data_IF_955612870613
#
_entry.id   IF_955612870613
#
_cell.length_a   1.000
_cell.length_b   1.000
_cell.length_c   1.000
_cell.angle_alpha   90.00
_cell.angle_beta   90.00
_cell.angle_gamma   90.00
#
_symmetry.space_group_name_H-M   'P 1'
#
loop_
_entity.id
_entity.type
_entity.pdbx_description
1 polymer ?
#
# COMPACT_ATOMS: atom_id res chain seq x y z
N UNK A 1 16.21 -8.58 -15.53
CA UNK A 1 15.92 -7.69 -13.96
C UNK A 1 14.91 -7.54 -14.06
N UNK A 2 13.56 -8.50 -13.32
CA UNK A 2 12.97 -7.81 -12.26
C UNK A 2 12.86 -6.39 -11.63
N UNK A 3 12.14 -5.96 -12.42
CA UNK A 3 11.92 -4.22 -11.29
C UNK A 3 11.58 -4.49 -10.17
N UNK A 4 12.39 -4.36 -8.71
CA UNK A 4 12.09 -4.61 -7.38
C UNK A 4 11.04 -3.80 -7.65
N UNK A 5 9.95 -4.12 -7.35
CA UNK A 5 8.51 -2.60 -7.41
C UNK A 5 8.97 -2.43 -5.69
N UNK A 6 9.73 -0.86 -6.22
CA UNK A 6 10.07 -0.18 -4.36
C UNK A 6 9.23 0.92 -4.59
N UNK A 7 8.72 1.23 -3.80
CA UNK A 7 7.64 3.00 -3.08
C UNK A 7 8.60 3.37 -1.97
N UNK A 8 9.16 4.22 -2.07
CA UNK A 8 9.74 4.77 -0.53
C UNK A 8 9.32 6.12 -0.67
N UNK A 9 9.30 6.84 0.51
CA UNK A 9 9.08 8.23 0.85
C UNK A 9 7.79 8.85 0.07
N UNK A 10 6.98 8.00 -0.02
CA UNK A 10 5.46 8.36 -0.42
C UNK A 10 4.42 8.98 0.05
N UNK A 11 3.55 9.34 -0.01
CA UNK A 11 2.09 9.45 1.08
C UNK A 11 1.23 8.18 0.20
N UNK A 12 0.94 7.62 1.18
CA UNK A 12 -0.75 7.07 1.47
C UNK A 12 -1.83 8.12 1.43
N UNK A 13 -2.53 8.34 0.84
CA UNK A 13 -3.80 9.12 0.85
C UNK A 13 -4.60 8.41 1.41
N UNK A 14 -4.75 6.95 0.49
CA UNK A 14 -5.94 6.42 1.06
C UNK A 14 -5.83 4.74 0.90
N UNK A 15 -6.29 3.76 2.03
CA UNK A 15 -6.59 2.61 1.78
C UNK A 15 -7.90 1.91 1.54
N UNK A 16 -8.27 0.40 0.78
CA UNK A 16 -9.40 -0.04 1.14
C UNK A 16 -9.02 -1.43 0.50
N UNK A 17 -10.58 -2.16 0.97
CA UNK A 17 -10.87 -3.31 0.40
C UNK A 17 -11.34 -3.87 -0.01
N UNK A 18 -11.98 -4.27 -1.14
CA UNK A 18 -12.84 -4.76 -1.61
C UNK A 18 -12.80 -6.40 -2.34
N UNK A 19 -13.78 -7.38 -1.43
CA UNK A 19 -13.37 -8.61 -1.62
C UNK A 19 -11.59 -9.08 -1.69
N UNK A 20 -11.36 -9.46 -2.59
CA UNK A 20 -9.90 -9.67 -2.33
C UNK A 20 -9.09 -8.70 -3.36
N UNK A 21 -9.97 -7.84 -3.56
CA UNK A 21 -8.47 -6.83 -4.16
C UNK A 21 -8.28 -6.02 -2.54
N UNK A 22 -6.88 -5.53 -2.51
CA UNK A 22 -6.77 -4.65 -1.61
C UNK A 22 -5.80 -3.49 -2.41
N UNK A 23 -6.54 -1.92 -1.88
CA UNK A 23 -6.19 -0.76 -3.04
C UNK A 23 -5.47 0.16 -2.28
N UNK A 24 -4.12 0.73 -2.59
CA UNK A 24 -3.74 2.36 -2.04
C UNK A 24 -3.79 2.98 -3.29
N UNK A 25 -4.30 4.40 -2.56
CA UNK A 25 -3.99 5.61 -3.26
C UNK A 25 -2.73 6.51 -3.19
N UNK A 26 -1.77 6.35 -3.57
CA UNK A 26 -0.45 6.84 -3.29
C UNK A 26 0.08 7.75 -3.66
N UNK A 27 0.19 9.46 -3.05
CA UNK A 27 1.31 10.24 -3.52
C UNK A 27 2.67 9.98 -3.98
N UNK A 28 3.07 10.42 -5.31
CA UNK A 28 4.95 10.04 -4.98
C UNK A 28 5.39 11.44 -5.05
N UNK A 29 6.12 11.73 -4.28
CA UNK A 29 6.72 13.04 -4.07
C UNK A 29 7.86 13.63 -5.29
N UNK A 30 8.00 14.68 -6.00
CA UNK A 30 8.15 15.22 -7.17
C UNK A 30 9.88 14.88 -6.58
N UNK A 31 10.64 14.92 -5.22
CA UNK A 31 11.38 15.02 -4.50
C UNK A 31 12.41 13.62 -4.98
N UNK A 32 11.51 12.21 -4.81
CA UNK A 32 11.83 11.16 -5.80
C UNK A 32 11.39 10.44 -7.09
N UNK A 33 10.36 11.03 -6.91
CA UNK A 33 9.86 10.58 -8.66
C UNK A 33 9.33 12.32 -9.27
N UNK A 34 10.36 12.38 -10.23
CA UNK A 34 10.34 13.43 -11.26
C UNK A 34 8.88 13.35 -11.83
N UNK A 35 7.93 14.92 -11.71
CA UNK A 35 6.48 15.02 -12.23
C UNK A 35 5.55 14.81 -11.02
N UNK A 36 5.43 14.29 -9.92
CA UNK A 36 5.02 14.33 -8.73
C UNK A 36 3.34 13.58 -9.65
N UNK A 37 3.52 12.37 -8.91
CA UNK A 37 1.86 11.30 -9.56
C UNK A 37 0.97 11.33 -8.27
N UNK A 38 -0.02 11.19 -8.62
CA UNK A 38 -0.51 10.54 -7.78
C UNK A 38 -1.10 8.89 -8.55
N UNK A 39 -0.72 7.86 -7.83
CA UNK A 39 -1.02 6.29 -8.58
C UNK A 39 -1.97 5.72 -7.12
N UNK A 40 -2.55 4.69 -7.89
CA UNK A 40 -3.59 3.96 -7.42
C UNK A 40 -2.72 2.22 -7.89
N UNK A 41 -2.44 1.56 -6.39
CA UNK A 41 -2.00 0.56 -6.71
C UNK A 41 -3.16 -0.44 -6.13
N UNK A 42 -3.44 -1.67 -7.19
CA UNK A 42 -4.80 -2.42 -6.82
C UNK A 42 -4.07 -4.12 -6.86
N UNK A 43 -3.50 -4.65 -5.97
CA UNK A 43 -3.59 -5.87 -5.11
C UNK A 43 -4.65 -6.89 -5.32
N UNK A 44 -4.35 -7.93 -6.40
CA UNK A 44 -6.09 -8.40 -6.61
C UNK A 44 -5.24 -10.01 -5.97
N UNK A 45 -6.34 -10.64 -6.00
CA UNK A 45 -6.49 -12.56 -5.10
C UNK A 45 -5.90 -12.40 -3.91
N UNK A 46 -6.17 -11.32 -2.55
CA UNK A 46 -5.62 -11.55 -1.55
C UNK A 46 -7.00 -12.77 -0.68
N UNK A 47 -6.13 -13.83 -0.26
CA UNK A 47 -6.84 -14.37 0.24
C UNK A 47 -6.92 -14.48 1.91
N UNK A 48 -6.33 -13.48 2.82
CA UNK A 48 -6.32 -13.06 4.07
C UNK A 48 -7.11 -11.92 4.20
N UNK A 49 -8.01 -11.75 4.31
CA UNK A 49 -9.28 -10.58 4.21
C UNK A 49 -9.57 -10.24 5.76
N UNK A 50 -9.32 -11.00 6.54
CA UNK A 50 -9.18 -10.32 8.44
C UNK A 50 -7.95 -9.45 9.07
N UNK A 51 -7.20 -9.86 8.06
CA UNK A 51 -5.93 -9.12 7.89
C UNK A 51 -5.91 -7.82 7.53
N UNK A 52 -6.44 -7.69 6.60
CA UNK A 52 -6.63 -6.12 5.98
C UNK A 52 -7.51 -5.40 6.46
N UNK A 53 -8.73 -6.46 7.00
CA UNK A 53 -9.49 -5.43 7.74
C UNK A 53 -8.93 -5.04 9.05
N UNK A 54 -8.44 -5.87 9.63
CA UNK A 54 -7.83 -5.29 10.93
C UNK A 54 -6.75 -3.88 10.78
N UNK A 55 -5.82 -4.44 9.62
CA UNK A 55 -5.15 -3.31 9.59
C UNK A 55 -5.80 -2.18 8.79
N UNK A 56 -6.78 -2.11 7.94
CA UNK A 56 -7.65 -0.89 8.14
C UNK A 56 -8.09 -0.26 8.77
N UNK A 57 -8.28 -0.96 10.29
CA UNK A 57 -9.25 -0.40 11.20
C UNK A 57 -8.35 0.27 11.51
N UNK A 58 -7.04 0.06 12.34
CA UNK A 58 -5.76 1.14 12.35
C UNK A 58 -5.34 1.71 11.74
N UNK A 59 -5.78 1.46 10.81
CA UNK A 59 -5.33 3.17 10.15
C UNK A 59 -6.43 4.30 10.12
N UNK A 60 -7.47 3.31 10.13
CA UNK A 60 -8.67 4.62 10.10
C UNK A 60 -8.51 5.05 11.36
N UNK A 61 -8.39 4.52 12.81
CA UNK A 61 -7.66 4.86 14.11
C UNK A 61 -6.52 6.36 14.28
N UNK A 62 -5.46 6.00 13.05
CA UNK A 62 -4.31 6.90 13.02
C UNK A 62 -5.03 8.32 12.73
N UNK A 63 -6.05 7.91 11.61
CA UNK A 63 -6.15 9.08 10.29
C UNK A 63 -7.23 9.99 11.26
N UNK A 64 -8.19 9.27 12.10
CA UNK A 64 -8.88 9.93 13.31
C UNK A 64 -8.23 10.82 14.78
N UNK A 65 -7.35 10.38 14.82
CA UNK A 65 -6.57 11.07 15.77
C UNK A 65 -5.61 12.01 15.30
N UNK A 66 -5.26 12.13 14.03
CA UNK A 66 -4.29 13.64 13.33
C UNK A 66 -5.45 14.58 13.03
N UNK A 67 -6.53 14.90 12.78
CA UNK A 67 -7.59 15.67 13.06
C UNK A 67 -7.96 16.22 11.43
N UNK A 68 -7.33 15.68 10.74
CA UNK A 68 -7.24 15.99 8.90
C UNK A 68 -7.23 14.90 8.17
N UNK A 69 -8.37 14.57 7.57
CA UNK A 69 -8.56 13.58 6.48
C UNK A 69 -7.59 14.04 5.47
N UNK A 70 -6.98 15.16 5.24
CA UNK A 70 -5.71 15.32 3.99
C UNK A 70 -4.64 15.17 4.39
N UNK A 71 -3.94 14.73 5.66
CA UNK A 71 -3.07 14.29 5.77
C UNK A 71 -2.66 12.97 5.93
N UNK A 72 -2.02 12.39 4.79
CA UNK A 72 -1.52 11.00 4.17
C UNK A 72 -0.80 10.75 5.18
N UNK A 73 -0.50 9.16 5.35
CA UNK A 73 0.47 8.71 6.14
C UNK A 73 2.10 8.45 5.19
N UNK A 74 2.93 8.77 5.95
CA UNK A 74 4.21 8.68 5.50
C UNK A 74 4.56 6.75 4.56
N UNK A 75 5.05 6.55 3.69
CA UNK A 75 4.66 4.90 3.16
C UNK A 75 6.54 4.71 3.10
N UNK A 76 6.82 4.19 4.20
CA UNK A 76 8.34 4.00 4.74
C UNK A 76 9.40 3.34 3.32
N UNK A 77 7.89 2.11 3.14
CA UNK A 77 8.93 1.06 2.08
C UNK A 77 7.55 0.31 2.01
N UNK A 78 7.14 -0.02 0.29
CA UNK A 78 6.25 -1.12 -0.21
C UNK A 78 7.38 -1.56 -1.12
N UNK A 79 7.40 -3.40 -1.14
CA UNK A 79 8.15 -3.99 -2.17
C UNK A 79 7.50 -5.17 -2.00
N UNK A 80 8.00 -6.14 -3.08
CA UNK A 80 8.02 -7.32 -3.47
C UNK A 80 9.20 -7.72 -3.02
N UNK A 81 8.54 -8.96 -2.34
CA UNK A 81 9.50 -9.34 -1.58
C UNK A 81 10.05 -11.00 -2.01
N UNK A 82 9.03 -11.36 -2.61
CA UNK A 82 9.06 -12.96 -2.87
C UNK A 82 8.28 -12.77 -3.90
N UNK A 83 8.35 -14.63 -4.41
CA UNK A 83 7.19 -15.13 -5.25
C UNK A 83 7.68 -17.08 -5.53
N UNK A 84 6.28 -17.34 -5.03
CA UNK A 84 6.17 -18.67 -4.99
C UNK A 84 5.00 -19.21 -5.23
N UNK A 85 4.82 -20.54 -5.86
CA UNK A 85 3.23 -21.27 -6.18
C UNK A 85 2.37 -19.81 -7.37
N UNK A 86 3.44 -19.32 -7.71
CA UNK A 86 2.17 -17.95 -8.86
C UNK A 86 1.40 -16.71 -7.61
N UNK A 87 2.03 -16.84 -6.53
CA UNK A 87 1.76 -15.57 -5.84
C UNK A 87 2.98 -14.64 -5.82
N UNK A 88 3.05 -13.57 -5.42
CA UNK A 88 3.91 -12.90 -5.04
C UNK A 88 3.43 -12.25 -3.59
N UNK A 89 4.83 -11.97 -2.76
CA UNK A 89 4.55 -11.86 -1.41
C UNK A 89 5.12 -10.23 -1.85
N UNK A 90 4.13 -9.28 -1.06
CA UNK A 90 4.38 -7.72 -0.38
C UNK A 90 4.76 -7.64 0.89
N UNK A 91 5.92 -6.58 1.07
CA UNK A 91 6.28 -5.64 2.48
C UNK A 91 5.77 -4.33 2.19
N UNK A 92 4.78 -3.78 3.25
CA UNK A 92 3.87 -2.62 3.35
C UNK A 92 4.19 -2.11 4.73
N UNK A 93 4.86 -0.94 4.44
CA UNK A 93 5.14 -0.35 5.80
C UNK A 93 4.95 1.58 5.44
N UNK A 94 4.22 1.81 6.48
CA UNK A 94 3.75 3.12 7.28
C UNK A 94 3.75 3.77 8.50
N UNK A 95 3.71 5.04 8.64
CA UNK A 95 4.24 5.79 9.65
C UNK A 95 3.19 5.30 10.80
N UNK A 96 3.75 4.97 11.62
CA UNK A 96 2.36 5.13 12.82
C UNK A 96 1.33 3.41 12.90
N UNK A 97 1.75 2.68 11.70
CA UNK A 97 0.96 1.22 11.47
C UNK A 97 2.10 0.46 11.16
N UNK A 98 1.06 -1.47 11.73
CA UNK A 98 2.43 -2.31 12.01
C UNK A 98 2.60 -2.58 10.40
N UNK A 99 3.94 -3.43 10.05
CA UNK A 99 3.92 -3.76 8.85
C UNK A 99 2.78 -4.46 8.23
N UNK A 100 2.61 -4.44 7.33
CA UNK A 100 1.56 -5.38 6.58
C UNK A 100 2.55 -6.20 5.79
N UNK A 101 2.44 -7.77 5.99
CA UNK A 101 2.29 -8.51 5.14
C UNK A 101 1.95 -9.43 3.90
N UNK A 102 1.89 -9.95 2.98
CA UNK A 102 0.32 -10.39 2.46
C UNK A 102 0.91 -10.73 0.92
N UNK A 103 0.38 -11.77 0.23
CA UNK A 103 0.60 -12.38 -0.80
C UNK A 103 -0.37 -12.06 -1.35
N UNK A 104 -0.81 -11.84 -3.03
CA UNK A 104 -1.22 -11.70 -4.31
C UNK A 104 -0.93 -12.16 -5.32
N UNK A 105 -1.94 -12.20 -6.85
CA UNK A 105 -1.78 -12.86 -7.47
C UNK A 105 -1.46 -11.73 -8.73
N UNK A 106 -1.87 -10.99 -8.82
CA UNK A 106 -1.73 -9.18 -9.58
C UNK A 106 -1.46 -8.10 -9.39
N UNK A 107 -0.66 -7.43 -9.70
CA UNK A 107 -0.30 -6.11 -9.34
C UNK A 107 -0.27 -5.36 -10.24
N UNK A 108 -1.99 -4.21 -10.60
CA UNK A 108 -2.10 -2.97 -11.17
C UNK A 108 -1.44 -1.91 -10.88
N UNK A 109 -1.15 -0.90 -11.75
CA UNK A 109 -1.00 0.46 -11.11
C UNK A 109 -1.53 1.33 -12.29
N UNK A 110 -2.24 2.27 -11.95
CA UNK A 110 -2.54 3.45 -12.74
C UNK A 110 -2.47 4.68 -12.03
N UNK A 111 -2.46 5.37 -13.46
CA UNK A 111 -2.07 7.25 -13.01
C UNK A 111 -3.08 8.04 -13.31
#
# INVERSE_FOLDING_TARGET
MEAEYVYHDAVLLKAALAGSVFSLDVWLYPVYYPGGKEVRLEFEGCHDVSMFEHWLRQYAAVCAEDGDDECGLRVEGLAITGREGGLFTARFACDYLPVLRFNFSVLREAV
#
